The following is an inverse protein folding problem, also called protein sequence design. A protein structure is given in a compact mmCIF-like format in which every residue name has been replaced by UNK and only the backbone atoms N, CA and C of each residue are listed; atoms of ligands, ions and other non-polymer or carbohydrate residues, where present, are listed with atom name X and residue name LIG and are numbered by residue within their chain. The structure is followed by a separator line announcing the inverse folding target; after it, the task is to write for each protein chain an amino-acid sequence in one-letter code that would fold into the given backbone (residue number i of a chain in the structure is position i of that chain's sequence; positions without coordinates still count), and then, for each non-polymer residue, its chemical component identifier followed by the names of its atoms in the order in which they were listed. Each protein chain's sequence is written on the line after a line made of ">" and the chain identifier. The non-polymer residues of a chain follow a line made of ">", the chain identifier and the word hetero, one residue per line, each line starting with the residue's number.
data_IF_490301901489
#
_entry.id   IF_490301901489
#
_cell.length_a   1.000
_cell.length_b   1.000
_cell.length_c   1.000
_cell.angle_alpha   90.00
_cell.angle_beta   90.00
_cell.angle_gamma   90.00
#
_symmetry.space_group_name_H-M   'P 1'
#
loop_
_entity.id
_entity.type
_entity.pdbx_description
1 polymer ?
#
# COMPACT_ATOMS: atom_id res chain seq x y z
N UNK A 1 -10.16 26.73 -44.93
CA UNK A 1 -9.26 26.12 -44.88
C UNK A 1 -7.95 27.05 -43.72
N UNK A 2 -7.94 27.09 -42.66
CA UNK A 2 -7.06 28.14 -42.00
C UNK A 2 -5.44 27.50 -41.95
N UNK A 3 -4.88 27.90 -42.61
CA UNK A 3 -3.53 27.42 -42.73
C UNK A 3 -2.55 28.49 -42.23
N UNK A 4 -2.63 29.46 -41.96
CA UNK A 4 -1.83 30.40 -41.33
C UNK A 4 -2.21 31.35 -39.81
N UNK A 5 -3.13 30.59 -39.05
CA UNK A 5 -3.68 31.68 -38.00
C UNK A 5 -4.51 33.08 -38.11
N UNK A 6 -4.31 33.48 -39.46
CA UNK A 6 -4.86 34.91 -39.91
C UNK A 6 -6.47 34.73 -40.30
N UNK A 7 -7.34 35.46 -39.73
CA UNK A 7 -8.13 36.14 -39.97
C UNK A 7 -8.61 37.40 -40.55
N UNK A 8 -10.17 37.69 -41.28
CA UNK A 8 -10.35 39.43 -41.47
C UNK A 8 -11.16 39.40 -40.98
N UNK A 9 -11.41 40.51 -40.03
CA UNK A 9 -12.78 40.80 -39.44
C UNK A 9 -12.96 42.91 -39.91
N UNK A 10 -13.59 43.11 -40.84
CA UNK A 10 -13.98 44.45 -41.29
C UNK A 10 -12.88 44.93 -42.26
N UNK A 11 -12.22 44.08 -42.64
CA UNK A 11 -11.02 44.79 -43.55
C UNK A 11 -9.73 44.99 -42.47
N UNK A 12 -9.84 44.56 -41.44
CA UNK A 12 -8.42 43.98 -41.06
C UNK A 12 -8.25 42.83 -40.76
N UNK A 13 -7.05 42.56 -40.97
CA UNK A 13 -6.49 41.05 -40.69
C UNK A 13 -6.00 41.29 -39.45
N UNK A 14 -6.46 39.91 -38.75
CA UNK A 14 -5.92 39.47 -37.63
C UNK A 14 -5.20 38.51 -37.27
N UNK A 15 -4.04 38.50 -36.50
CA UNK A 15 -3.69 37.26 -36.13
C UNK A 15 -3.79 37.09 -34.95
N UNK A 16 -4.19 35.26 -34.98
CA UNK A 16 -5.01 34.49 -33.74
C UNK A 16 -3.47 34.09 -32.60
N UNK A 17 -1.89 34.55 -32.90
CA UNK A 17 -0.88 33.88 -32.68
C UNK A 17 -0.47 32.74 -32.92
N UNK A 18 0.60 31.93 -32.71
CA UNK A 18 0.65 30.79 -33.32
C UNK A 18 0.29 29.21 -32.10
N UNK A 19 -0.54 28.57 -32.90
CA UNK A 19 -1.36 27.87 -31.86
C UNK A 19 0.09 26.61 -31.59
N UNK A 20 0.47 26.34 -29.89
CA UNK A 20 0.76 25.31 -29.42
C UNK A 20 0.06 24.08 -29.72
N UNK A 21 0.11 23.28 -30.41
CA UNK A 21 -0.43 21.74 -30.95
C UNK A 21 0.50 20.47 -30.08
N UNK A 22 -0.06 20.10 -28.53
CA UNK A 22 0.08 18.95 -27.64
C UNK A 22 -0.13 17.80 -28.28
N UNK A 23 0.49 16.92 -29.16
CA UNK A 23 0.20 15.62 -29.58
C UNK A 23 0.72 14.54 -28.21
N UNK A 24 -0.25 14.21 -27.69
CA UNK A 24 -0.13 13.51 -26.70
C UNK A 24 -0.42 12.14 -26.61
N UNK A 25 0.76 11.46 -27.22
CA UNK A 25 0.78 9.78 -27.82
C UNK A 25 1.46 8.86 -26.25
N UNK A 26 0.48 8.27 -26.01
CA UNK A 26 0.60 6.57 -25.54
C UNK A 26 1.65 5.77 -26.16
N UNK A 27 2.89 5.53 -25.94
CA UNK A 27 3.56 4.58 -26.89
C UNK A 27 4.03 3.87 -25.55
N UNK A 28 3.92 2.02 -25.68
CA UNK A 28 4.64 1.58 -25.04
C UNK A 28 6.21 1.61 -25.89
N UNK A 29 7.54 1.34 -25.56
CA UNK A 29 8.46 1.15 -26.41
C UNK A 29 8.66 -0.11 -27.14
N UNK A 30 9.23 0.71 -28.52
CA UNK A 30 9.33 -0.90 -29.05
C UNK A 30 9.79 -1.62 -28.46
N UNK A 31 10.56 -2.99 -28.63
CA UNK A 31 11.37 -3.88 -28.25
C UNK A 31 12.65 -3.81 -29.50
N UNK A 32 12.68 -2.84 -29.82
CA UNK A 32 13.69 -2.61 -31.05
C UNK A 32 14.71 -1.40 -30.44
N UNK A 33 16.22 -2.29 -29.98
CA UNK A 33 17.23 -1.68 -30.11
C UNK A 33 17.87 -0.77 -30.59
N UNK A 34 18.27 0.70 -29.90
CA UNK A 34 19.10 1.88 -30.64
C UNK A 34 18.81 1.79 -32.25
N UNK A 35 18.32 3.31 -32.17
CA UNK A 35 18.18 4.08 -33.30
C UNK A 35 19.09 5.28 -32.96
N UNK A 36 20.32 5.46 -32.67
CA UNK A 36 20.46 6.98 -31.89
C UNK A 36 19.62 8.32 -32.25
N UNK A 37 19.94 8.74 -31.32
CA UNK A 37 19.41 10.29 -31.83
C UNK A 37 20.71 10.82 -32.04
N UNK A 38 20.75 11.59 -33.47
CA UNK A 38 21.89 12.48 -34.43
C UNK A 38 21.84 13.50 -33.12
N UNK A 39 23.49 13.30 -32.33
CA UNK A 39 23.81 14.66 -31.63
C UNK A 39 24.72 15.21 -32.69
N UNK A 40 24.31 16.47 -32.87
CA UNK A 40 25.50 17.22 -33.45
C UNK A 40 26.67 17.40 -32.38
N UNK A 41 27.62 17.76 -33.43
CA UNK A 41 29.33 17.62 -32.88
C UNK A 41 29.47 18.61 -32.62
N UNK A 42 30.26 19.09 -31.23
CA UNK A 42 30.27 20.31 -31.13
C UNK A 42 30.83 21.33 -32.05
N UNK A 43 31.64 20.98 -33.21
CA UNK A 43 32.81 21.56 -34.58
C UNK A 43 31.41 22.16 -35.48
N UNK A 44 29.90 22.17 -35.80
CA UNK A 44 29.34 22.30 -36.28
C UNK A 44 28.75 23.75 -36.09
N UNK A 45 29.25 23.99 -35.03
CA UNK A 45 28.72 25.55 -34.47
C UNK A 45 29.05 26.86 -34.85
N UNK A 46 30.20 26.82 -35.61
CA UNK A 46 30.92 27.70 -36.43
C UNK A 46 30.42 28.76 -37.42
N UNK A 47 29.26 28.40 -37.93
CA UNK A 47 28.68 28.79 -39.00
C UNK A 47 27.84 29.84 -39.32
N UNK A 48 27.07 29.28 -38.22
CA UNK A 48 25.46 29.88 -38.10
C UNK A 48 25.25 31.19 -37.69
N UNK A 49 25.15 32.42 -38.72
CA UNK A 49 24.51 33.66 -38.85
C UNK A 49 23.27 33.68 -37.99
N UNK A 50 22.70 33.75 -36.87
CA UNK A 50 21.13 34.64 -36.35
C UNK A 50 20.54 33.38 -36.59
N UNK A 51 20.24 32.84 -35.58
CA UNK A 51 19.06 31.63 -35.45
C UNK A 51 18.18 32.43 -35.25
N UNK A 52 16.93 33.08 -36.04
CA UNK A 52 15.94 33.51 -35.62
C UNK A 52 14.89 32.27 -34.59
N UNK A 53 15.12 33.05 -33.36
CA UNK A 53 14.29 32.11 -32.12
C UNK A 53 12.78 31.77 -32.19
N UNK A 54 11.71 32.71 -33.25
CA UNK A 54 10.97 32.39 -33.86
C UNK A 54 10.75 31.10 -34.47
N UNK A 55 11.15 31.20 -35.84
CA UNK A 55 11.84 29.90 -36.33
C UNK A 55 11.60 28.71 -35.54
N UNK A 56 13.01 28.83 -34.54
CA UNK A 56 13.49 27.48 -33.92
C UNK A 56 12.20 27.09 -32.78
N UNK A 57 11.20 27.76 -32.31
CA UNK A 57 10.04 27.46 -31.99
C UNK A 57 9.26 26.96 -32.72
N UNK A 58 9.02 26.99 -33.94
CA UNK A 58 7.98 26.85 -34.91
C UNK A 58 8.46 25.28 -35.50
N UNK A 59 9.35 24.98 -35.51
CA UNK A 59 10.03 23.67 -35.23
C UNK A 59 10.28 22.56 -34.29
N UNK A 60 10.29 23.37 -33.12
CA UNK A 60 10.36 22.43 -31.33
C UNK A 60 9.42 21.83 -31.51
N UNK A 61 8.62 20.55 -32.17
CA UNK A 61 7.89 19.28 -32.16
C UNK A 61 8.60 18.73 -30.77
N UNK A 62 8.48 18.93 -29.40
CA UNK A 62 8.16 18.40 -28.14
C UNK A 62 7.87 16.99 -28.21
N UNK A 63 8.24 15.54 -28.20
CA UNK A 63 7.65 15.01 -27.98
C UNK A 63 7.87 14.70 -26.89
N UNK A 64 6.78 14.78 -26.12
CA UNK A 64 6.62 13.97 -24.17
C UNK A 64 6.08 13.01 -24.76
N UNK A 65 7.26 11.61 -24.41
CA UNK A 65 7.08 10.85 -24.02
C UNK A 65 6.34 10.00 -22.49
N UNK A 66 5.31 10.24 -21.78
CA UNK A 66 4.53 10.09 -21.20
C UNK A 66 5.14 7.83 -20.57
N UNK A 67 5.42 7.92 -19.79
CA UNK A 67 5.76 6.27 -19.43
C UNK A 67 4.17 5.82 -19.20
N UNK A 68 3.90 4.77 -19.70
CA UNK A 68 2.40 4.21 -19.47
C UNK A 68 2.63 3.49 -18.14
N UNK A 69 1.24 2.90 -17.32
CA UNK A 69 1.30 2.18 -16.02
C UNK A 69 2.43 1.06 -15.96
N UNK A 70 2.85 0.45 -17.18
CA UNK A 70 3.52 -0.87 -16.85
C UNK A 70 5.08 -0.77 -16.73
N UNK A 71 5.73 -1.86 -16.10
CA UNK A 71 7.27 -1.58 -15.93
C UNK A 71 7.80 -1.49 -17.11
N UNK A 72 8.77 -0.76 -17.52
CA UNK A 72 9.40 -0.73 -18.95
C UNK A 72 10.65 -1.31 -18.88
N UNK A 73 11.60 -1.61 -17.60
CA UNK A 73 12.61 -2.66 -17.42
C UNK A 73 12.69 -3.49 -15.57
N UNK A 74 13.35 -4.48 -15.74
CA UNK A 74 13.83 -4.66 -14.48
C UNK A 74 14.34 -3.47 -13.35
N UNK A 75 14.79 -2.78 -13.62
CA UNK A 75 15.40 -1.49 -13.23
C UNK A 75 14.22 -0.42 -12.93
N UNK A 76 12.66 -0.03 -13.91
CA UNK A 76 12.53 0.70 -13.25
C UNK A 76 11.04 -0.05 -12.29
N UNK A 77 11.73 0.83 -10.99
CA UNK A 77 11.22 0.68 -10.06
C UNK A 77 9.97 1.52 -9.21
N UNK A 78 9.92 2.52 -10.49
CA UNK A 78 9.08 3.69 -9.91
C UNK A 78 7.98 3.38 -10.96
N UNK A 79 7.57 2.22 -11.71
CA UNK A 79 6.07 2.12 -12.13
C UNK A 79 5.07 1.96 -11.08
N UNK A 80 5.28 1.65 -9.87
CA UNK A 80 4.40 1.72 -8.91
C UNK A 80 3.90 3.30 -8.23
N UNK A 81 4.66 3.80 -8.37
CA UNK A 81 4.85 5.02 -7.83
C UNK A 81 4.19 6.10 -8.97
N UNK A 82 4.09 5.79 -10.50
CA UNK A 82 4.10 6.16 -11.69
C UNK A 82 2.23 5.84 -11.69
N UNK A 83 1.77 4.01 -11.42
CA UNK A 83 0.53 3.66 -11.38
C UNK A 83 -0.60 4.78 -10.16
N UNK A 84 0.31 4.86 -9.10
CA UNK A 84 -0.35 5.36 -7.58
C UNK A 84 -0.70 6.78 -8.10
N UNK A 85 -0.08 7.67 -8.76
CA UNK A 85 -0.48 8.94 -9.15
C UNK A 85 -1.17 8.59 -10.52
N UNK A 86 -1.11 8.03 -11.26
CA UNK A 86 -2.26 7.48 -12.53
C UNK A 86 -3.74 7.45 -11.59
N UNK A 87 -3.93 6.44 -10.62
CA UNK A 87 -4.93 6.01 -10.28
C UNK A 87 -5.49 6.89 -9.79
N UNK A 88 -4.89 8.17 -8.73
CA UNK A 88 -5.33 8.86 -8.07
C UNK A 88 -6.19 9.92 -8.64
N UNK A 89 -5.28 10.01 -9.65
CA UNK A 89 -6.04 11.37 -10.78
C UNK A 89 -7.09 10.70 -11.67
N UNK A 90 -7.35 9.40 -11.76
CA UNK A 90 -8.63 8.62 -12.29
C UNK A 90 -9.97 8.62 -11.60
N UNK A 91 -9.38 8.49 -10.02
CA UNK A 91 -10.40 8.05 -9.28
C UNK A 91 -10.64 9.90 -8.65
N UNK A 92 -9.86 10.74 -8.41
CA UNK A 92 -10.49 12.22 -8.44
C UNK A 92 -11.03 12.92 -9.65
N UNK A 93 -11.06 12.34 -10.97
CA UNK A 93 -11.75 12.38 -12.25
C UNK A 93 -13.14 12.06 -12.18
N UNK A 94 -13.34 10.41 -12.00
CA UNK A 94 -14.66 10.40 -11.94
C UNK A 94 -15.25 9.74 -11.33
N UNK A 95 -14.61 9.55 -9.84
CA UNK A 95 -15.22 9.40 -8.57
C UNK A 95 -14.95 10.43 -7.13
N UNK A 96 -14.85 11.49 -7.71
CA UNK A 96 -14.32 12.29 -6.40
C UNK A 96 -15.25 12.87 -5.43
N UNK A 97 -16.24 11.95 -4.85
CA UNK A 97 -17.12 11.27 -3.94
C UNK A 97 -16.22 10.74 -2.87
N UNK A 98 -15.20 9.57 -3.34
CA UNK A 98 -14.99 9.25 -2.54
C UNK A 98 -13.40 9.96 -1.56
N UNK A 99 -12.86 11.11 -2.21
CA UNK A 99 -11.87 11.98 -1.54
C UNK A 99 -12.75 12.48 0.09
N UNK A 100 -11.94 12.39 0.62
CA UNK A 100 -12.39 13.40 2.31
C UNK A 100 -11.88 14.66 2.07
N UNK A 101 -12.31 15.53 2.99
CA UNK A 101 -11.86 16.94 2.34
C UNK A 101 -10.45 16.61 2.71
N UNK A 102 -9.77 16.25 3.66
CA UNK A 102 -8.02 15.84 3.92
C UNK A 102 -7.71 15.80 2.13
N UNK A 103 -8.23 15.26 1.23
CA UNK A 103 -8.03 14.56 0.05
C UNK A 103 -7.54 13.25 0.26
N UNK A 104 -7.37 12.68 1.04
CA UNK A 104 -7.37 11.02 1.42
C UNK A 104 -8.23 10.34 1.03
N UNK A 105 -7.93 9.22 0.20
CA UNK A 105 -9.01 7.77 0.03
C UNK A 105 -8.77 7.27 0.80
N UNK A 106 -10.25 6.40 0.71
CA UNK A 106 -10.34 5.17 1.41
C UNK A 106 -10.40 3.86 0.50
N UNK A 107 -9.10 2.93 0.41
CA UNK A 107 -9.19 2.19 -0.23
C UNK A 107 -8.43 0.66 0.57
N UNK A 108 -9.18 -0.38 0.21
CA UNK A 108 -8.34 -1.49 0.96
C UNK A 108 -7.21 -1.99 0.44
N UNK A 109 -6.01 -2.45 1.63
CA UNK A 109 -5.46 -2.64 0.87
C UNK A 109 -4.63 -3.61 -0.09
N UNK A 110 -5.19 -4.89 -0.42
CA UNK A 110 -5.54 -5.65 -1.34
C UNK A 110 -5.57 -5.06 -2.89
N UNK A 111 -6.80 -4.17 -2.95
CA UNK A 111 -7.62 -3.72 -3.90
C UNK A 111 -5.89 -2.73 -4.39
N UNK A 112 -5.58 -1.94 -3.68
CA UNK A 112 -4.30 -1.05 -3.61
C UNK A 112 -3.30 -2.06 -4.48
N UNK A 113 -2.93 -2.77 -3.75
CA UNK A 113 -1.90 -3.71 -4.01
C UNK A 113 -1.61 -3.86 -5.05
N UNK A 114 -3.07 -4.76 -5.68
CA UNK A 114 -3.15 -5.41 -7.23
C UNK A 114 -3.76 -4.48 -7.83
N UNK A 115 -3.65 -3.25 -8.17
CA UNK A 115 -3.67 -1.85 -8.72
C UNK A 115 -2.41 -1.44 -9.03
N UNK A 116 -1.63 -1.06 -7.66
CA UNK A 116 -0.23 -1.02 -8.20
C UNK A 116 0.63 -2.28 -8.30
N UNK A 117 0.74 -3.69 -7.97
CA UNK A 117 1.49 -4.28 -8.41
C UNK A 117 1.63 -5.52 -8.92
N UNK A 118 0.54 -5.50 -9.89
CA UNK A 118 -0.03 -6.48 -10.75
C UNK A 118 0.82 -5.91 -12.47
N UNK A 119 1.82 -7.17 -12.50
CA UNK A 119 3.27 -7.35 -13.32
C UNK A 119 2.59 -6.35 -14.64
N UNK A 120 1.61 -6.65 -15.62
CA UNK A 120 1.21 -5.95 -16.42
C UNK A 120 -0.36 -6.10 -16.78
N UNK A 121 -0.67 -4.63 -17.36
CA UNK A 121 -2.15 -3.92 -18.18
C UNK A 121 -1.76 -4.39 -19.81
N UNK A 122 -2.89 -5.28 -20.02
CA UNK A 122 -2.36 -5.90 -21.34
C UNK A 122 -2.66 -4.38 -22.42
N UNK A 123 -3.24 -3.75 -22.18
CA UNK A 123 -3.74 -1.94 -22.99
C UNK A 123 -3.11 -0.85 -22.06
N UNK A 124 -2.06 -1.24 -21.07
CA UNK A 124 -1.52 -0.03 -20.70
C UNK A 124 -2.50 0.60 -19.43
N UNK A 125 -2.66 1.91 -19.97
CA UNK A 125 -3.75 3.03 -19.27
C UNK A 125 -5.37 2.39 -19.15
N UNK A 126 -5.73 2.28 -20.26
CA UNK A 126 -6.83 1.83 -20.51
C UNK A 126 -7.14 0.95 -20.04
N UNK A 127 -6.51 -0.12 -19.85
CA UNK A 127 -7.14 -1.56 -18.90
C UNK A 127 -7.19 -0.84 -17.61
N UNK A 128 -6.19 -0.03 -17.28
CA UNK A 128 -6.64 0.45 -16.11
C UNK A 128 -8.10 1.54 -15.53
N UNK A 129 -8.23 2.30 -16.55
CA UNK A 129 -9.30 2.78 -16.85
C UNK A 129 -10.50 1.99 -16.36
N UNK A 130 -10.76 0.94 -17.43
CA UNK A 130 -11.90 0.22 -17.84
C UNK A 130 -11.96 -1.01 -16.30
N UNK A 131 -11.37 -1.22 -15.52
CA UNK A 131 -11.29 -1.50 -14.59
C UNK A 131 -12.09 -0.72 -13.26
N UNK A 132 -11.45 0.39 -13.47
CA UNK A 132 -12.10 1.60 -12.70
C UNK A 132 -13.62 1.70 -13.00
N UNK A 133 -13.81 1.95 -14.30
CA UNK A 133 -15.30 2.40 -14.93
C UNK A 133 -16.01 1.63 -14.29
N UNK A 134 -15.71 0.26 -14.74
CA UNK A 134 -16.55 -1.07 -13.99
C UNK A 134 -16.93 -1.82 -12.73
N UNK A 135 -15.61 -0.79 -11.91
CA UNK A 135 -16.36 -1.40 -10.80
C UNK A 135 -17.03 -0.17 -9.70
N UNK A 136 -17.84 -0.57 -9.05
CA UNK A 136 -19.07 -0.28 -8.76
C UNK A 136 -18.89 0.46 -7.45
N UNK A 137 -18.76 1.57 -7.98
CA UNK A 137 -17.86 2.95 -6.96
C UNK A 137 -19.28 3.99 -6.85
N UNK A 138 -20.06 4.37 -7.65
CA UNK A 138 -20.99 5.60 -7.57
C UNK A 138 -21.72 5.36 -5.97
N UNK A 139 -22.04 4.77 -4.89
CA UNK A 139 -22.20 5.27 -4.14
C UNK A 139 -21.75 4.47 -2.67
N UNK A 140 -20.58 4.17 -2.98
CA UNK A 140 -19.46 3.62 -1.75
C UNK A 140 -18.68 5.02 -1.30
N UNK A 141 -18.31 4.83 0.00
CA UNK A 141 -17.55 5.79 0.62
C UNK A 141 -15.83 4.56 0.69
N UNK A 142 -15.82 3.78 0.11
CA UNK A 142 -14.83 3.03 0.52
C UNK A 142 -14.67 2.29 -0.89
N UNK A 143 -13.41 2.06 -1.74
CA UNK A 143 -12.76 1.34 -2.65
C UNK A 143 -12.37 -0.15 -2.11
N UNK A 144 -13.41 -1.15 -1.98
CA UNK A 144 -12.99 -2.85 -1.03
C UNK A 144 -13.61 -3.39 -2.09
N UNK A 145 -12.80 -4.98 -1.75
CA UNK A 145 -12.80 -5.96 -3.02
C UNK A 145 -14.19 -6.05 -3.66
N UNK A 146 -15.42 -5.73 -2.77
CA UNK A 146 -16.81 -6.19 -3.52
C UNK A 146 -17.29 -5.15 -4.43
N UNK A 147 -16.42 -3.94 -4.50
CA UNK A 147 -16.64 -3.16 -5.31
C UNK A 147 -15.58 -3.36 -6.95
N UNK A 148 -14.94 -4.41 -6.78
CA UNK A 148 -13.99 -4.80 -8.00
C UNK A 148 -15.20 -5.30 -8.88
N UNK A 149 -14.56 -5.20 -10.37
CA UNK A 149 -15.31 -6.45 -11.22
C UNK A 149 -15.26 -7.47 -11.36
N UNK A 150 -16.16 -8.48 -11.61
CA UNK A 150 -15.86 -9.96 -11.48
C UNK A 150 -14.74 -10.44 -11.80
N UNK A 151 -13.96 -11.63 -11.55
CA UNK A 151 -12.46 -11.82 -11.89
C UNK A 151 -12.58 -12.42 -13.86
N UNK A 152 -13.52 -12.69 -14.61
CA UNK A 152 -13.65 -12.89 -15.58
C UNK A 152 -13.88 -11.48 -16.24
N UNK A 153 -14.01 -10.62 -16.10
CA UNK A 153 -14.11 -8.63 -15.91
C UNK A 153 -12.33 -8.84 -15.93
N UNK A 154 -11.96 -8.94 -15.13
CA UNK A 154 -10.74 -8.03 -14.71
C UNK A 154 -9.82 -9.06 -15.26
N UNK A 155 -9.61 -10.39 -16.12
CA UNK A 155 -9.08 -10.87 -16.72
C UNK A 155 -8.50 -10.34 -18.30
N UNK A 156 -9.69 -9.73 -18.48
CA UNK A 156 -9.47 -9.05 -19.79
C UNK A 156 -8.75 -7.93 -20.06
N UNK A 157 -8.21 -7.66 -18.78
CA UNK A 157 -6.91 -6.25 -18.37
C UNK A 157 -5.81 -6.45 -17.49
N UNK A 158 -5.59 -7.75 -17.21
CA UNK A 158 -4.44 -7.89 -16.49
C UNK A 158 -4.59 -9.84 -16.42
N UNK A 159 -3.69 -10.65 -16.02
CA UNK A 159 -3.55 -11.75 -15.60
C UNK A 159 -4.50 -12.03 -14.48
N UNK A 160 -5.61 -12.73 -14.52
CA UNK A 160 -7.11 -12.59 -13.36
C UNK A 160 -6.53 -12.86 -12.32
N UNK A 161 -5.77 -14.46 -12.75
CA UNK A 161 -5.29 -15.53 -11.63
C UNK A 161 -3.98 -14.34 -10.54
N UNK A 162 -3.47 -14.06 -10.89
CA UNK A 162 -2.16 -12.65 -10.10
C UNK A 162 -2.58 -11.85 -10.13
N UNK A 163 -3.95 -10.88 -10.70
CA UNK A 163 -4.66 -10.04 -9.56
C UNK A 163 -5.23 -10.04 -8.55
N UNK A 164 -5.93 -11.38 -8.59
CA UNK A 164 -6.77 -12.20 -7.52
C UNK A 164 -5.75 -12.25 -6.35
N UNK A 165 -4.67 -12.77 -6.92
CA UNK A 165 -3.74 -13.50 -5.91
C UNK A 165 -2.91 -12.10 -5.13
N UNK A 166 -3.32 -10.96 -5.83
CA UNK A 166 -2.82 -9.15 -4.81
C UNK A 166 -3.41 -9.08 -4.65
N UNK A 167 -4.97 -9.75 -4.46
CA UNK A 167 -5.84 -9.00 -3.37
C UNK A 167 -6.21 -9.68 -1.62
N UNK A 168 -5.26 -10.70 -1.83
CA UNK A 168 -4.89 -11.04 -0.68
C UNK A 168 -3.67 -10.35 -0.15
N UNK A 169 -3.83 -9.59 0.97
CA UNK A 169 -3.16 -8.77 1.83
C UNK A 169 -1.58 -9.16 1.79
N UNK A 170 -0.82 -8.21 1.16
CA UNK A 170 1.02 -8.60 1.27
C UNK A 170 1.59 -9.48 2.06
N UNK A 171 1.11 -10.72 1.85
CA UNK A 171 2.08 -12.12 2.89
C UNK A 171 3.40 -11.25 3.12
N UNK A 172 3.44 -11.65 4.53
CA UNK A 172 5.36 -11.71 5.38
C UNK A 172 5.59 -12.93 4.03
N UNK A 173 7.15 -12.77 4.03
CA UNK A 173 8.03 -13.90 3.37
C UNK A 173 8.02 -14.97 4.40
N UNK A 174 7.45 -16.23 3.95
CA UNK A 174 7.27 -17.35 5.12
C UNK A 174 8.26 -17.72 6.19
N UNK A 175 9.21 -17.62 6.66
CA UNK A 175 10.73 -17.57 7.28
C UNK A 175 10.48 -16.33 7.78
N UNK A 176 10.21 -15.07 7.33
CA UNK A 176 9.68 -13.82 8.56
C UNK A 176 8.43 -13.99 9.27
N UNK A 177 7.60 -13.82 8.81
CA UNK A 177 6.15 -14.84 9.32
C UNK A 177 6.46 -15.40 10.46
N UNK A 178 7.31 -16.75 10.14
CA UNK A 178 7.03 -17.46 11.56
C UNK A 178 8.18 -17.02 12.37
N UNK A 179 9.19 -16.28 12.15
CA UNK A 179 10.18 -15.76 13.24
C UNK A 179 8.98 -14.50 14.14
N UNK A 180 8.30 -13.83 13.23
CA UNK A 180 7.66 -12.80 14.29
C UNK A 180 6.71 -13.12 14.80
N UNK A 181 6.16 -14.23 14.74
CA UNK A 181 4.86 -15.28 15.32
C UNK A 181 5.44 -15.80 16.25
N UNK A 182 6.89 -16.54 16.32
CA UNK A 182 7.45 -17.04 17.60
C UNK A 182 7.30 -15.82 18.50
N UNK A 183 8.32 -14.87 18.09
CA UNK A 183 8.76 -13.13 18.76
C UNK A 183 7.68 -13.12 19.67
N UNK A 184 6.12 -12.64 18.76
CA UNK A 184 5.41 -12.43 19.54
C UNK A 184 4.91 -13.01 20.08
N UNK A 185 5.11 -14.11 20.13
CA UNK A 185 4.01 -15.35 21.10
C UNK A 185 5.22 -15.45 22.20
N UNK A 186 5.99 -14.95 22.73
CA UNK A 186 7.31 -15.38 23.48
C UNK A 186 6.99 -13.73 24.18
N UNK A 187 6.79 -12.66 23.77
CA UNK A 187 6.39 -11.58 24.43
C UNK A 187 4.84 -12.06 25.27
N UNK A 188 3.97 -12.27 24.50
CA UNK A 188 2.78 -12.98 25.33
C UNK A 188 2.64 -13.41 26.36
N UNK A 189 3.45 -14.90 26.42
CA UNK A 189 3.86 -16.21 27.33
C UNK A 189 4.34 -15.03 28.55
N UNK A 190 5.19 -14.13 28.61
CA UNK A 190 6.04 -13.30 29.37
C UNK A 190 5.13 -12.87 30.13
N UNK A 191 4.42 -11.97 29.27
CA UNK A 191 3.22 -10.90 30.10
C UNK A 191 2.08 -11.57 31.07
N UNK A 192 1.86 -13.13 30.47
CA UNK A 192 0.90 -13.35 31.08
C UNK A 192 1.58 -14.08 31.83
N UNK A 193 2.69 -14.43 32.44
CA UNK A 193 3.33 -14.91 33.34
C UNK A 193 2.93 -14.07 34.44
N UNK A 194 4.04 -12.80 34.16
CA UNK A 194 3.99 -11.46 34.93
C UNK A 194 2.31 -11.35 35.29
N UNK A 195 1.40 -11.33 34.87
CA UNK A 195 -0.26 -11.52 35.24
C UNK A 195 -0.47 -11.89 36.31
N UNK A 196 -0.22 -13.15 36.49
CA UNK A 196 -0.34 -14.53 37.49
C UNK A 196 0.20 -14.51 38.77
N UNK A 197 -0.45 -13.50 39.96
CA UNK A 197 0.46 -12.88 41.03
C UNK A 197 0.11 -14.10 41.95
N UNK A 198 -1.36 -14.81 41.81
CA UNK A 198 -1.38 -16.05 42.77
C UNK A 198 -1.16 -17.39 42.80
N UNK A 199 -0.78 -18.37 43.70
CA UNK A 199 -0.51 -19.63 43.29
C UNK A 199 -1.77 -20.22 42.72
N UNK A 200 -3.31 -19.86 42.89
CA UNK A 200 -4.17 -20.20 42.26
C UNK A 200 -4.30 -19.88 40.66
N UNK A 201 -3.71 -18.93 40.56
CA UNK A 201 -3.67 -18.13 38.89
C UNK A 201 -2.57 -18.86 37.77
N UNK A 202 -1.37 -18.85 39.03
CA UNK A 202 0.10 -19.54 38.24
C UNK A 202 -0.59 -21.00 37.87
N UNK A 203 -1.51 -21.88 38.82
CA UNK A 203 -1.35 -23.53 38.17
C UNK A 203 -2.61 -23.29 37.18
N UNK A 204 -3.77 -22.14 37.18
CA UNK A 204 -4.55 -22.02 35.93
C UNK A 204 -3.89 -21.74 34.64
N UNK A 205 -2.94 -20.54 35.03
CA UNK A 205 -2.39 -20.46 33.51
C UNK A 205 -1.40 -21.82 33.07
N UNK A 206 -0.33 -22.20 33.89
CA UNK A 206 0.13 -23.37 33.59
C UNK A 206 -0.84 -24.29 32.70
N UNK A 207 -2.02 -24.81 33.13
CA UNK A 207 -3.05 -25.38 32.72
C UNK A 207 -3.33 -24.90 31.51
N UNK A 208 -3.16 -23.76 30.55
CA UNK A 208 -4.16 -22.92 29.89
C UNK A 208 -3.75 -23.64 28.48
N UNK A 209 -3.73 -23.87 26.81
CA UNK A 209 -3.34 -24.72 26.51
C UNK A 209 -2.62 -23.30 25.33
N UNK A 210 -2.93 -22.34 26.04
CA UNK A 210 -2.15 -21.01 25.32
C UNK A 210 -0.78 -20.84 26.16
N UNK A 211 -0.40 -21.47 27.05
CA UNK A 211 1.40 -21.47 27.40
C UNK A 211 1.94 -22.31 26.82
N UNK A 212 1.66 -23.66 26.45
CA UNK A 212 2.33 -24.70 25.95
C UNK A 212 3.75 -23.78 25.29
N UNK A 213 4.32 -24.78 25.12
CA UNK A 213 5.88 -23.94 24.11
C UNK A 213 4.99 -24.02 22.62
N UNK A 214 5.83 -24.00 21.65
CA UNK A 214 5.67 -23.42 20.33
C UNK A 214 5.31 -24.47 19.63
N UNK A 215 6.52 -25.60 19.86
CA UNK A 215 6.62 -26.76 18.74
C UNK A 215 5.06 -27.41 19.03
N UNK A 216 4.60 -27.68 20.80
CA UNK A 216 3.05 -27.76 21.16
C UNK A 216 1.90 -27.42 20.87
N UNK A 217 2.21 -25.92 20.59
CA UNK A 217 1.20 -25.22 20.77
C UNK A 217 0.12 -25.58 19.35
N UNK A 218 -1.14 -25.91 19.83
CA UNK A 218 -2.19 -26.25 19.00
C UNK A 218 -2.19 -25.42 17.74
N UNK A 219 -2.57 -26.02 16.58
CA UNK A 219 -2.42 -25.31 14.96
C UNK A 219 -2.91 -24.02 14.89
N UNK A 220 -4.25 -23.79 15.79
CA UNK A 220 -5.24 -22.79 16.08
C UNK A 220 -4.57 -21.56 16.26
N UNK A 221 -4.11 -21.95 17.72
CA UNK A 221 -3.16 -21.09 18.78
C UNK A 221 -1.90 -20.58 17.57
N UNK A 222 -1.16 -21.22 17.28
CA UNK A 222 -0.01 -20.76 16.00
C UNK A 222 -0.38 -20.06 14.82
N UNK A 223 -1.18 -20.01 14.54
CA UNK A 223 -2.76 -19.17 13.35
C UNK A 223 -2.69 -17.88 13.82
N UNK A 224 -3.28 -18.03 15.03
CA UNK A 224 -3.69 -16.54 15.94
C UNK A 224 -2.13 -15.81 15.59
N UNK A 225 -1.46 -16.51 16.31
CA UNK A 225 -0.06 -15.18 16.50
C UNK A 225 0.76 -14.66 14.82
N UNK A 226 0.83 -15.81 13.97
CA UNK A 226 0.80 -15.93 12.70
C UNK A 226 -0.22 -14.61 11.92
N UNK A 227 -1.12 -14.43 12.14
CA UNK A 227 -2.30 -13.58 11.65
C UNK A 227 -1.70 -12.02 12.43
N UNK A 228 -1.29 -12.51 13.61
CA UNK A 228 -1.05 -11.15 14.01
C UNK A 228 0.13 -10.47 13.31
N UNK A 229 1.27 -11.30 13.30
CA UNK A 229 2.48 -11.14 12.54
C UNK A 229 1.84 -10.32 11.28
N UNK A 230 1.02 -11.38 10.30
CA UNK A 230 0.55 -10.73 8.88
C UNK A 230 0.24 -9.32 8.74
N UNK A 231 -0.60 -9.29 10.20
CA UNK A 231 -1.07 -7.41 10.52
C UNK A 231 -0.24 -6.40 11.10
N UNK A 232 1.05 -6.43 11.05
CA UNK A 232 1.79 -5.66 11.47
C UNK A 232 2.13 -4.75 10.01
N UNK A 233 2.54 -4.91 9.05
CA UNK A 233 2.32 -4.12 7.64
C UNK A 233 0.78 -3.23 7.92
N UNK A 234 0.16 -3.57 8.16
CA UNK A 234 -0.96 -2.53 8.07
C UNK A 234 -1.25 -1.92 9.24
N UNK A 235 -0.70 -2.45 10.88
CA UNK A 235 -0.53 -1.58 11.95
C UNK A 235 0.10 -0.50 11.67
N UNK A 236 1.58 -0.71 11.04
CA UNK A 236 2.41 0.29 10.73
C UNK A 236 2.20 1.17 9.94
N UNK A 237 1.59 0.83 8.82
CA UNK A 237 0.68 1.77 8.01
C UNK A 237 -0.46 3.05 8.34
N UNK A 238 -1.16 2.77 9.71
CA UNK A 238 -1.94 3.41 10.23
C UNK A 238 -1.59 4.61 11.04
N UNK A 239 0.17 4.48 11.32
CA UNK A 239 0.99 5.78 12.27
C UNK A 239 2.29 5.84 11.12
N UNK A 240 1.85 6.01 9.90
CA UNK A 240 2.51 6.49 8.81
C UNK A 240 3.91 5.86 8.59
N UNK A 241 4.08 4.50 9.41
CA UNK A 241 5.35 3.98 9.64
C UNK A 241 5.27 2.68 8.60
N UNK A 242 6.68 2.26 7.94
CA UNK A 242 7.12 0.82 7.03
C UNK A 242 7.86 0.14 7.65
N UNK A 243 7.93 -0.92 7.19
CA UNK A 243 9.39 -1.92 7.63
C UNK A 243 9.93 -1.94 6.40
N UNK A 244 11.57 -1.94 6.50
CA UNK A 244 12.11 -2.70 5.14
C UNK A 244 13.37 -3.18 6.35
N UNK A 245 13.84 -4.63 5.29
CA UNK A 245 15.12 -5.44 5.63
C UNK A 245 16.87 -4.63 5.98
N UNK A 246 16.43 -3.44 5.07
CA UNK A 246 17.81 -2.76 4.83
C UNK A 246 17.97 -1.46 5.28
N UNK A 247 19.06 -0.75 6.29
CA UNK A 247 19.24 0.37 6.77
C UNK A 247 19.17 1.58 5.52
N UNK A 248 17.90 2.42 6.09
CA UNK A 248 17.59 4.14 5.24
C UNK A 248 18.15 4.74 6.33
N UNK A 249 18.75 5.60 5.80
CA UNK A 249 18.77 7.19 6.19
C UNK A 249 18.09 8.26 5.33
N UNK A 250 18.12 9.26 5.72
CA UNK A 250 17.00 10.50 5.23
C UNK A 250 16.82 10.02 3.70
N UNK A 251 15.35 10.53 3.36
CA UNK A 251 14.61 11.31 4.08
C UNK A 251 13.95 10.45 5.03
N UNK A 252 14.24 9.19 5.44
CA UNK A 252 13.93 8.01 6.60
C UNK A 252 14.35 8.19 7.62
N UNK A 253 13.03 8.26 8.40
CA UNK A 253 13.37 8.22 10.34
C UNK A 253 13.33 6.80 10.79
N UNK A 254 14.22 6.18 11.13
CA UNK A 254 14.58 5.11 12.01
C UNK A 254 13.37 5.02 13.66
N UNK A 255 12.50 4.38 13.65
CA UNK A 255 11.52 4.42 14.77
C UNK A 255 11.74 3.00 15.44
N UNK A 256 12.35 3.38 16.80
CA UNK A 256 12.91 1.92 17.62
C UNK A 256 11.69 1.73 18.45
N UNK A 257 10.89 3.03 18.81
CA UNK A 257 9.76 2.78 19.33
C UNK A 257 8.30 3.32 19.37
N UNK A 258 7.34 3.43 19.38
CA UNK A 258 6.05 3.86 19.22
C UNK A 258 5.87 5.14 20.39
N UNK A 259 5.30 6.17 20.16
CA UNK A 259 4.89 7.00 20.75
C UNK A 259 3.58 6.53 21.58
N UNK A 260 3.11 7.13 22.91
CA UNK A 260 2.18 6.84 23.96
C UNK A 260 0.76 7.00 22.71
N UNK A 261 0.48 7.74 22.25
CA UNK A 261 -0.89 7.93 21.29
C UNK A 261 -0.65 6.69 19.96
N UNK A 262 0.86 6.55 19.78
CA UNK A 262 0.89 5.52 18.62
C UNK A 262 0.40 4.31 18.99
N UNK A 263 1.00 3.58 20.48
CA UNK A 263 0.67 2.77 20.72
C UNK A 263 -0.69 2.38 21.14
N UNK A 264 -1.48 3.50 21.78
CA UNK A 264 -2.87 3.20 22.40
C UNK A 264 -3.82 2.98 20.93
N UNK A 265 -3.57 3.56 19.95
CA UNK A 265 -4.10 3.47 18.62
C UNK A 265 -4.33 2.32 18.14
N UNK A 266 -2.76 1.41 17.96
CA UNK A 266 -2.15 0.10 17.67
C UNK A 266 -2.60 -0.99 18.76
N UNK A 267 -2.32 -0.55 19.80
CA UNK A 267 -3.30 -1.75 21.23
C UNK A 267 -4.82 -1.46 20.48
N UNK A 268 -5.59 -0.85 20.12
CA UNK A 268 -7.27 -0.90 20.05
C UNK A 268 -7.25 -1.61 18.48
N UNK A 269 -6.66 -1.52 17.20
CA UNK A 269 -6.43 -1.94 16.38
C UNK A 269 -5.84 -3.49 16.88
N UNK A 270 -4.89 -3.86 17.48
CA UNK A 270 -4.58 -5.66 17.65
C UNK A 270 -5.89 -5.91 18.63
N UNK A 271 -6.47 -5.48 19.43
CA UNK A 271 -7.99 -5.85 20.21
C UNK A 271 -9.10 -6.32 18.86
N UNK A 272 -8.94 -5.23 17.93
CA UNK A 272 -10.06 -5.17 16.66
C UNK A 272 -9.79 -6.34 16.30
N UNK A 273 -8.64 -6.96 15.59
CA UNK A 273 -8.46 -7.62 15.13
C UNK A 273 -8.35 -9.45 15.86
N UNK A 274 -7.93 -8.96 17.24
CA UNK A 274 -8.07 -9.92 18.06
C UNK A 274 -9.84 -10.56 17.95
N UNK A 275 -10.53 -9.91 18.14
CA UNK A 275 -12.20 -10.12 18.30
C UNK A 275 -12.38 -10.57 16.96
N UNK A 276 -12.29 -9.79 15.63
CA UNK A 276 -12.40 -10.64 14.26
C UNK A 276 -11.92 -11.86 14.06
N UNK A 277 -10.65 -11.81 14.39
CA UNK A 277 -10.74 -13.45 14.34
C UNK A 277 -11.59 -14.55 15.20
N UNK A 278 -11.77 -14.07 16.20
CA UNK A 278 -11.78 -15.03 17.41
C UNK A 278 -13.69 -15.18 16.82
N UNK A 279 -14.33 -13.84 16.43
CA UNK A 279 -15.83 -14.43 16.16
C UNK A 279 -15.60 -15.66 14.87
N UNK A 280 -14.76 -15.10 13.88
CA UNK A 280 -14.90 -16.07 12.45
C UNK A 280 -14.25 -17.46 13.02
N UNK A 281 -13.49 -17.71 14.10
CA UNK A 281 -13.54 -18.94 14.09
C UNK A 281 -14.10 -19.70 15.30
N UNK A 282 -15.40 -18.68 15.60
CA UNK A 282 -16.94 -19.51 16.50
C UNK A 282 -16.44 -19.16 17.87
N UNK A 283 -15.73 -18.23 18.10
CA UNK A 283 -15.35 -17.90 19.85
C UNK A 283 -16.53 -17.72 20.21
N UNK A 284 -16.68 -17.17 21.53
CA UNK A 284 -17.99 -17.05 22.44
C UNK A 284 -17.84 -16.34 23.67
N UNK A 285 -18.35 -15.59 23.92
CA UNK A 285 -18.60 -14.83 25.16
C UNK A 285 -18.47 -15.80 26.65
N UNK A 286 -17.42 -15.40 27.24
CA UNK A 286 -17.07 -16.20 28.35
C UNK A 286 -16.28 -16.65 29.04
N UNK A 287 -15.80 -17.41 30.48
CA UNK A 287 -14.67 -17.53 31.01
C UNK A 287 -13.61 -17.58 30.24
N UNK A 288 -12.29 -17.17 30.18
CA UNK A 288 -11.24 -17.88 29.44
C UNK A 288 -11.11 -19.33 29.28
N UNK A 289 -10.94 -19.60 28.50
CA UNK A 289 -10.36 -20.87 27.91
C UNK A 289 -10.25 -21.62 26.49
N UNK A 290 -8.87 -21.79 26.47
CA UNK A 290 -8.48 -22.17 24.90
C UNK A 290 -9.08 -22.99 24.59
N UNK A 291 -9.45 -24.12 25.45
CA UNK A 291 -9.93 -25.52 25.12
C UNK A 291 -11.58 -25.31 24.49
N UNK A 292 -11.94 -24.68 25.40
CA UNK A 292 -13.42 -24.71 25.11
C UNK A 292 -14.56 -23.69 24.28
N UNK A 293 -13.14 -22.38 23.40
CA UNK A 293 -13.06 -21.10 22.80
C UNK A 293 -13.97 -20.56 23.17
N UNK A 294 -13.37 -20.24 24.64
CA UNK A 294 -14.46 -18.98 25.14
C UNK A 294 -13.44 -18.29 25.96
N UNK A 295 -13.67 -16.59 25.72
CA UNK A 295 -13.18 -15.84 26.53
C UNK A 295 -13.63 -14.22 26.66
N UNK A 296 -13.33 -13.78 27.51
CA UNK A 296 -14.44 -12.60 27.86
C UNK A 296 -13.79 -11.05 27.58
N UNK A 297 -13.31 -11.45 26.67
CA UNK A 297 -12.78 -10.04 25.66
C UNK A 297 -13.36 -9.91 24.46
N UNK A 298 -14.37 -10.35 24.27
CA UNK A 298 -15.24 -10.24 23.27
C UNK A 298 -16.25 -8.96 23.01
N UNK A 299 -15.44 -7.62 24.10
CA UNK A 299 -15.88 -6.33 24.11
C UNK A 299 -15.13 -5.64 23.28
N UNK A 300 -15.65 -4.14 23.52
CA UNK A 300 -14.81 -3.30 22.75
C UNK A 300 -13.49 -2.75 23.66
N UNK A 301 -12.46 -2.29 22.94
CA UNK A 301 -11.21 -2.19 23.47
C UNK A 301 -11.18 -1.35 24.90
N UNK A 302 -12.18 -0.35 24.93
CA UNK A 302 -12.20 0.49 25.87
C UNK A 302 -12.79 0.61 27.00
N UNK A 303 -13.90 -0.75 26.67
CA UNK A 303 -14.58 -1.50 27.96
C UNK A 303 -13.67 -2.69 28.76
N UNK A 304 -12.37 -2.78 28.42
CA UNK A 304 -11.31 -3.76 29.04
C UNK A 304 -10.93 -3.47 29.75
N UNK A 305 -10.71 -4.38 30.80
CA UNK A 305 -9.73 -3.69 32.40
C UNK A 305 -8.57 -3.07 31.77
N UNK A 306 -7.60 -2.72 33.18
CA UNK A 306 -6.28 -2.05 32.79
C UNK A 306 -5.20 -3.29 32.61
N UNK A 307 -5.44 -4.53 32.66
CA UNK A 307 -4.27 -5.47 32.79
C UNK A 307 -4.37 -6.12 31.16
N UNK A 308 -5.71 -5.98 30.88
CA UNK A 308 -5.80 -7.00 29.58
C UNK A 308 -5.66 -5.61 28.34
N UNK A 309 -5.84 -4.64 28.45
CA UNK A 309 -5.15 -3.56 27.73
C UNK A 309 -3.86 -3.50 27.89
N UNK A 310 -2.63 -3.43 28.81
CA UNK A 310 -1.72 -3.58 28.91
C UNK A 310 -0.80 -5.33 27.92
N UNK A 311 -1.72 -6.25 27.75
CA UNK A 311 -1.67 -7.48 27.39
C UNK A 311 -1.24 -6.92 25.54
N UNK A 312 -2.35 -6.24 24.75
CA UNK A 312 -2.90 -5.84 23.69
C UNK A 312 -1.62 -4.45 23.27
N UNK A 313 -1.19 -3.87 24.51
CA UNK A 313 0.23 -2.85 24.51
C UNK A 313 1.20 -3.41 24.30
N UNK A 314 1.46 -4.32 25.42
CA UNK A 314 2.78 -5.64 25.06
C UNK A 314 3.35 -5.67 24.02
N UNK A 315 2.10 -6.18 23.07
CA UNK A 315 1.64 -6.50 22.04
C UNK A 315 1.93 -6.09 20.82
N UNK A 316 2.20 -5.06 21.04
CA UNK A 316 2.33 -3.78 19.85
C UNK A 316 3.71 -3.20 19.96
N UNK A 317 4.11 -3.01 21.19
CA UNK A 317 5.36 -2.21 22.18
C UNK A 317 6.13 -3.30 21.93
N UNK A 318 6.35 -4.86 21.61
CA UNK A 318 7.37 -5.67 21.51
C UNK A 318 7.61 -5.39 19.42
N UNK A 319 7.09 -5.19 18.77
CA UNK A 319 7.18 -5.28 17.41
C UNK A 319 8.05 -4.49 17.02
N UNK A 320 8.71 -3.59 17.38
CA UNK A 320 9.93 -3.12 16.32
C UNK A 320 11.25 -4.33 16.86
N UNK A 321 11.46 -4.18 18.39
CA UNK A 321 12.33 -5.76 19.01
C UNK A 321 12.35 -6.87 18.03
N UNK A 322 10.99 -7.30 17.84
CA UNK A 322 10.72 -8.51 17.11
C UNK A 322 11.02 -8.72 15.87
N UNK A 323 10.78 -7.41 15.00
CA UNK A 323 11.39 -7.43 13.39
C UNK A 323 12.94 -7.17 13.90
N UNK A 324 13.90 -6.06 14.78
CA UNK A 324 15.01 -6.27 14.91
C UNK A 324 16.01 -8.16 14.56
N UNK A 325 15.22 -9.02 15.03
CA UNK A 325 15.82 -10.07 15.61
C UNK A 325 15.79 -10.92 13.88
N UNK A 326 14.98 -10.65 13.15
CA UNK A 326 14.85 -10.92 11.79
C UNK A 326 15.87 -9.89 10.71
N UNK A 327 16.20 -8.89 11.35
CA UNK A 327 17.05 -7.91 10.48
C UNK A 327 16.01 -7.06 9.90
N UNK A 328 14.73 -6.69 10.26
CA UNK A 328 13.64 -5.79 9.90
C UNK A 328 13.89 -4.53 10.66
N UNK A 329 13.73 -3.37 10.18
CA UNK A 329 13.83 -2.23 11.07
C UNK A 329 12.68 -1.38 10.55
N UNK A 330 11.50 -0.76 11.30
CA UNK A 330 10.78 -0.01 11.16
C UNK A 330 11.18 1.84 10.62
N UNK A 331 10.14 2.71 9.75
CA UNK A 331 10.93 4.01 8.95
C UNK A 331 9.20 4.17 9.03
N UNK A 332 9.52 6.08 9.42
CA UNK A 332 8.61 6.80 8.76
C UNK A 332 9.10 7.64 7.98
N UNK A 333 8.43 8.18 6.91
CA UNK A 333 8.71 9.45 6.20
C UNK A 333 9.27 10.74 7.09
N UNK A 334 10.18 11.77 7.24
CA UNK A 334 10.35 13.26 7.82
C UNK A 334 9.17 13.74 7.24
N UNK A 335 8.95 14.43 8.10
CA UNK A 335 7.79 15.34 7.71
C UNK A 335 8.04 17.26 7.11
N UNK A 336 8.24 17.06 6.13
CA UNK A 336 8.37 18.56 5.41
C UNK A 336 7.79 19.65 6.55
N UNK A 337 8.45 20.20 7.31
CA UNK A 337 8.59 21.46 8.43
C UNK A 337 7.54 22.47 7.80
#
# INVERSE_FOLDING_TARGET
>A
MMRDGHFTDRGHVRSLGSPLLFFLVNQEPPSLEGIPTPTASSNDFKDRQFIDESQLLDHLHGVVRILGPNQTSAQDKMFSVRRAMMLRQMLKQKFPHLFETTGQIKIEEGVLHALLLVPHYKHGLRSLDKILSTSRLSSKVKFDVSALPPEEQIQLHVDGRTFMSFLRSPKLPAALRERLAQGLFVAYKKKRTEMARTPAEKEALESDASMYDWDELAPELKESTRAQADDIPRKLRAVNCFMLNEDRSEPLIHVPEFSVAELDMLSEMEHERFNAERLQRQWKMGPRSSNKRTTPFLVPWRDLTQDWKDVDRVMVECVPRVLATAGWKIYRMQEDS
#
